data_IF_161315434291
#
_entry.id   IF_161315434291
#
_cell.length_a   1.000
_cell.length_b   1.000
_cell.length_c   1.000
_cell.angle_alpha   90.00
_cell.angle_beta   90.00
_cell.angle_gamma   90.00
#
_symmetry.space_group_name_H-M   'P 1'
#
loop_
_entity.id
_entity.type
_entity.pdbx_description
1 polymer ?
#
# COMPACT_ATOMS: atom_id res chain seq x y z
N UNK A 1 -1.40 -5.23 -6.34
CA UNK A 1 -1.59 -3.44 -7.10
C UNK A 1 -0.74 -3.48 -8.87
N UNK A 2 -1.35 -2.56 -9.46
CA UNK A 2 -1.47 -2.17 -11.07
C UNK A 2 -0.60 -0.95 -11.51
N UNK A 3 0.26 -0.80 -11.93
CA UNK A 3 0.94 0.65 -12.75
C UNK A 3 0.81 0.86 -14.15
N UNK A 4 0.37 2.11 -14.33
CA UNK A 4 -0.08 2.88 -15.82
C UNK A 4 0.35 3.91 -15.66
N UNK A 5 1.13 4.17 -17.19
CA UNK A 5 1.21 5.87 -17.73
C UNK A 5 -0.04 6.45 -17.64
N UNK A 6 -1.06 5.74 -18.13
CA UNK A 6 -2.15 6.48 -18.47
C UNK A 6 -3.49 6.00 -17.50
N UNK A 7 -3.92 6.39 -16.61
CA UNK A 7 -4.98 5.90 -15.74
C UNK A 7 -6.12 6.61 -16.22
N UNK A 8 -7.41 5.56 -16.64
CA UNK A 8 -8.49 6.25 -17.04
C UNK A 8 -9.88 5.56 -16.28
N UNK A 9 -10.44 6.45 -16.17
CA UNK A 9 -11.94 5.55 -15.37
C UNK A 9 -12.21 4.02 -15.71
N UNK A 10 -12.18 3.52 -16.91
CA UNK A 10 -12.40 2.31 -17.23
C UNK A 10 -11.31 1.62 -16.41
N UNK A 11 -10.10 1.68 -16.33
CA UNK A 11 -9.04 0.89 -15.66
C UNK A 11 -9.06 1.06 -14.65
N UNK A 12 -9.21 2.28 -13.89
CA UNK A 12 -9.90 2.53 -12.25
C UNK A 12 -10.80 1.30 -11.93
N UNK A 13 -11.72 1.20 -12.59
CA UNK A 13 -13.24 0.65 -12.93
C UNK A 13 -12.77 -0.90 -12.87
N UNK A 14 -11.63 -1.64 -13.47
CA UNK A 14 -11.21 -2.86 -13.35
C UNK A 14 -10.52 -3.27 -12.39
N UNK A 15 -9.41 -2.44 -12.19
CA UNK A 15 -8.91 -2.42 -10.63
C UNK A 15 -9.21 -2.65 -9.64
N UNK A 16 -10.70 -2.02 -9.36
CA UNK A 16 -11.50 -2.27 -8.10
C UNK A 16 -11.94 -3.59 -8.19
N UNK A 17 -12.55 -4.31 -9.17
CA UNK A 17 -12.80 -5.67 -9.57
C UNK A 17 -11.85 -6.77 -8.96
N UNK A 18 -10.17 -6.40 -9.66
CA UNK A 18 -9.27 -7.09 -9.57
C UNK A 18 -8.76 -6.84 -7.79
N UNK A 19 -9.08 -5.99 -7.30
CA UNK A 19 -8.73 -5.71 -5.93
C UNK A 19 -9.58 -6.48 -4.72
N UNK A 20 -11.11 -7.00 -5.28
CA UNK A 20 -12.42 -7.53 -4.21
C UNK A 20 -12.71 -8.14 -5.09
N UNK A 21 -12.36 -10.12 -5.34
CA UNK A 21 -13.18 -10.74 -5.71
C UNK A 21 -14.16 -11.82 -5.20
N UNK A 22 -15.29 -11.26 -5.41
CA UNK A 22 -16.11 -12.05 -5.10
C UNK A 22 -16.81 -12.53 -3.73
N UNK A 23 -16.03 -11.79 -2.80
CA UNK A 23 -16.85 -12.17 -1.32
C UNK A 23 -16.58 -10.91 -0.66
N UNK A 24 -15.15 -10.49 -0.42
CA UNK A 24 -14.45 -9.23 0.31
C UNK A 24 -14.66 -7.96 0.47
N UNK A 25 -15.71 -7.53 -0.02
CA UNK A 25 -15.73 -6.44 -1.24
C UNK A 25 -15.57 -5.62 -0.10
N UNK A 26 -15.06 -4.25 0.02
CA UNK A 26 -15.15 -3.40 1.33
C UNK A 26 -17.44 -2.76 1.03
N UNK A 27 -17.46 -2.11 2.22
CA UNK A 27 -19.02 -1.49 2.52
C UNK A 27 -18.74 -0.34 1.62
N UNK A 28 -17.64 0.65 1.72
CA UNK A 28 -17.85 1.41 1.47
C UNK A 28 -16.17 1.89 0.97
N UNK A 29 -16.75 2.78 -0.02
CA UNK A 29 -14.99 3.27 -0.94
C UNK A 29 -15.11 4.39 -0.96
N UNK A 30 -14.27 5.41 0.08
CA UNK A 30 -13.75 6.61 -0.09
C UNK A 30 -13.02 6.96 -0.98
N UNK A 31 -13.04 8.06 -1.93
CA UNK A 31 -12.13 8.62 -2.84
C UNK A 31 -12.57 9.92 -3.06
N UNK A 32 -11.44 10.53 -4.11
CA UNK A 32 -11.59 12.26 -3.96
C UNK A 32 -12.40 12.24 -5.80
N UNK A 33 -12.29 13.54 -6.09
CA UNK A 33 -12.99 14.04 -7.16
C UNK A 33 -11.62 14.17 -8.40
N UNK A 34 -10.90 13.01 -8.34
CA UNK A 34 -10.02 12.67 -9.86
C UNK A 34 -11.31 11.91 -10.86
N UNK A 35 -10.64 12.95 -12.01
CA UNK A 35 -11.41 12.49 -12.85
C UNK A 35 -11.18 10.43 -13.53
N UNK A 36 -10.26 10.07 -12.71
CA UNK A 36 -10.38 9.25 -12.91
C UNK A 36 -11.31 8.17 -12.09
N UNK A 37 -11.92 8.68 -11.21
CA UNK A 37 -12.90 8.28 -10.84
C UNK A 37 -13.92 8.88 -11.38
N UNK A 38 -14.70 8.89 -12.77
CA UNK A 38 -15.62 9.24 -13.44
C UNK A 38 -16.17 7.95 -13.71
N UNK A 39 -17.48 7.65 -13.84
CA UNK A 39 -18.07 6.69 -14.04
C UNK A 39 -18.09 5.43 -13.18
N UNK A 40 -17.23 5.34 -12.24
CA UNK A 40 -16.99 4.18 -11.46
C UNK A 40 -18.15 3.52 -10.08
N UNK A 41 -19.08 4.88 -10.34
CA UNK A 41 -20.54 4.46 -9.34
C UNK A 41 -20.98 2.82 -9.77
N UNK A 42 -20.92 2.93 -11.11
CA UNK A 42 -21.64 1.70 -11.66
C UNK A 42 -21.02 0.57 -11.33
N UNK A 43 -20.26 0.26 -11.26
CA UNK A 43 -19.22 -0.69 -10.95
C UNK A 43 -19.42 -0.69 -9.76
N UNK A 44 -19.11 0.26 -8.49
CA UNK A 44 -19.48 -0.02 -7.48
C UNK A 44 -20.69 -0.13 -6.58
N UNK A 45 -21.97 0.07 -7.80
CA UNK A 45 -23.35 -0.36 -7.36
C UNK A 45 -23.51 -2.23 -7.92
N UNK A 46 -22.58 -2.39 -8.66
CA UNK A 46 -22.69 -3.89 -9.19
C UNK A 46 -21.79 -4.49 -8.08
N UNK A 47 -21.09 -4.10 -7.30
CA UNK A 47 -20.18 -5.13 -6.14
C UNK A 47 -20.82 -4.53 -4.73
N UNK A 48 -21.60 -3.93 -4.80
CA UNK A 48 -22.57 -3.79 -3.53
C UNK A 48 -22.18 -2.71 -2.57
N UNK A 49 -21.08 -1.94 -3.33
CA UNK A 49 -20.34 -0.97 -2.83
C UNK A 49 -20.67 0.62 -2.73
N UNK A 50 -20.78 1.13 -1.40
CA UNK A 50 -21.76 2.36 -1.50
C UNK A 50 -20.19 3.22 -1.09
N UNK A 51 -20.65 4.63 -2.52
CA UNK A 51 -19.81 5.45 -2.86
C UNK A 51 -19.85 6.45 -1.80
N UNK A 52 -18.75 6.76 -1.53
CA UNK A 52 -18.16 7.88 -0.38
C UNK A 52 -17.04 8.79 -0.99
N UNK A 53 -17.50 10.04 -1.21
CA UNK A 53 -17.13 11.17 -2.10
C UNK A 53 -16.43 12.22 -1.26
N UNK A 54 -14.54 12.47 -1.23
CA UNK A 54 -14.30 13.68 -0.39
C UNK A 54 -14.78 15.08 -0.75
N UNK A 55 -14.99 15.69 0.20
CA UNK A 55 -15.64 17.33 -0.34
C UNK A 55 -14.39 18.27 -1.32
N UNK A 56 -15.02 18.89 -1.64
CA UNK A 56 -13.83 19.70 -2.67
C UNK A 56 -12.72 20.06 -1.66
N UNK A 57 -11.62 20.44 -2.37
CA UNK A 57 -10.33 20.90 -1.54
C UNK A 57 -9.75 19.81 -0.06
N UNK A 58 -10.42 18.61 0.69
CA UNK A 58 -10.65 18.56 1.20
C UNK A 58 -9.68 17.19 1.52
N UNK A 59 -8.35 17.09 1.54
CA UNK A 59 -7.78 16.05 1.76
C UNK A 59 -7.11 14.80 2.97
N UNK A 60 -7.95 15.86 4.03
CA UNK A 60 -7.98 15.28 5.32
C UNK A 60 -8.98 13.92 5.70
N UNK A 61 -9.58 14.78 4.73
CA UNK A 61 -11.10 13.33 5.02
C UNK A 61 -10.43 11.96 4.40
N UNK A 62 -9.08 11.93 3.48
CA UNK A 62 -8.70 10.39 3.16
C UNK A 62 -7.35 10.34 4.01
N UNK A 63 -7.27 11.23 5.17
CA UNK A 63 -5.57 10.91 5.78
C UNK A 63 -4.85 10.14 5.62
N UNK A 64 -5.69 8.35 5.59
CA UNK A 64 -4.86 7.09 5.50
C UNK A 64 -4.34 6.89 4.49
N UNK A 65 -5.08 7.23 3.38
CA UNK A 65 -4.49 7.00 1.67
C UNK A 65 -3.11 8.24 2.14
N UNK A 66 -3.42 9.02 2.01
CA UNK A 66 -2.54 10.30 2.13
C UNK A 66 -0.96 10.38 2.98
N UNK A 67 -1.18 9.53 3.94
CA UNK A 67 -0.17 9.05 4.71
C UNK A 67 0.22 7.74 3.93
N UNK A 68 -0.31 7.02 3.55
CA UNK A 68 0.38 5.50 2.74
C UNK A 68 1.46 6.26 1.60
N UNK A 69 0.52 7.39 0.74
CA UNK A 69 1.09 7.83 -0.30
C UNK A 69 2.35 8.73 -0.42
N UNK A 70 2.41 9.26 1.12
CA UNK A 70 3.48 10.22 1.59
C UNK A 70 4.63 8.97 2.06
N UNK A 71 4.16 8.00 2.48
CA UNK A 71 5.27 7.04 2.98
C UNK A 71 6.42 6.39 1.90
N UNK A 72 5.52 5.84 1.15
CA UNK A 72 5.79 5.00 -0.13
C UNK A 72 6.77 6.27 -1.37
N UNK A 73 6.54 7.41 -0.83
CA UNK A 73 6.96 8.29 -1.72
C UNK A 73 8.50 8.75 -1.00
N UNK A 74 8.66 9.13 0.46
CA UNK A 74 9.60 9.63 1.09
C UNK A 74 11.00 8.07 1.51
N UNK A 75 9.69 7.21 1.75
CA UNK A 75 10.79 5.99 2.20
C UNK A 75 11.53 5.12 0.90
N UNK A 76 10.51 5.52 0.15
CA UNK A 76 10.76 4.35 -1.31
C UNK A 76 11.27 5.40 -2.03
N UNK A 77 10.16 6.29 -2.82
CA UNK A 77 10.78 6.68 -4.33
C UNK A 77 11.32 8.05 -4.78
N UNK A 78 11.25 8.80 -3.54
CA UNK A 78 12.63 9.93 -3.26
C UNK A 78 13.91 8.92 -3.78
N UNK A 79 14.18 8.15 -3.76
CA UNK A 79 15.64 7.31 -3.12
C UNK A 79 15.95 6.08 -4.75
N UNK A 80 14.86 5.69 -5.16
CA UNK A 80 15.27 5.25 -6.73
C UNK A 80 14.80 5.58 -8.08
N UNK A 81 15.57 5.49 -8.93
CA UNK A 81 15.42 5.99 -10.61
C UNK A 81 14.09 4.53 -11.02
N UNK A 82 13.06 5.20 -11.30
CA UNK A 82 12.11 4.35 -11.85
C UNK A 82 12.19 4.86 -13.83
N UNK A 83 12.66 3.61 -14.30
CA UNK A 83 13.07 3.79 -15.69
C UNK A 83 11.90 3.62 -16.74
N UNK A 84 10.74 2.52 -16.10
CA UNK A 84 9.61 2.33 -16.84
C UNK A 84 8.31 1.53 -15.54
N UNK A 85 7.42 1.02 -16.12
CA UNK A 85 6.24 0.62 -15.48
C UNK A 85 6.71 -0.72 -14.19
N UNK A 86 7.48 -1.40 -15.61
CA UNK A 86 7.62 -2.73 -14.48
C UNK A 86 8.92 -2.96 -13.56
N UNK A 87 9.83 -1.82 -13.78
CA UNK A 87 10.20 -1.15 -12.48
C UNK A 87 9.40 -0.60 -11.53
N UNK A 88 8.78 0.04 -11.48
CA UNK A 88 8.56 0.58 -10.68
C UNK A 88 7.00 -0.07 -9.89
N UNK A 89 6.78 -0.88 -11.04
CA UNK A 89 5.49 -2.20 -10.22
C UNK A 89 6.55 -2.88 -9.19
N UNK A 90 7.73 -3.70 -10.15
CA UNK A 90 8.71 -4.79 -8.50
C UNK A 90 8.93 -3.39 -7.39
N UNK A 91 9.58 -1.94 -7.51
CA UNK A 91 9.80 -1.54 -6.45
C UNK A 91 8.73 -0.90 -5.26
N UNK A 92 7.47 -1.05 -6.25
CA UNK A 92 6.22 -0.76 -5.08
C UNK A 92 5.81 -1.97 -4.08
N UNK A 93 6.20 -3.45 -4.61
CA UNK A 93 5.72 -4.62 -4.56
C UNK A 93 6.88 -4.81 -3.41
N UNK A 94 7.67 -4.64 -3.48
CA UNK A 94 8.63 -4.63 -2.48
C UNK A 94 8.62 -4.40 -1.50
N UNK A 95 8.48 -2.85 -1.72
CA UNK A 95 8.13 -1.97 -0.76
C UNK A 95 6.87 -2.18 0.04
N UNK A 96 5.87 -2.52 0.01
CA UNK A 96 4.63 -2.68 0.06
C UNK A 96 4.64 -3.84 1.29
N UNK A 97 6.14 -5.55 0.82
CA UNK A 97 5.76 -6.24 1.34
C UNK A 97 6.97 -5.99 3.02
N UNK A 98 7.76 -4.88 2.41
CA UNK A 98 8.49 -4.46 3.96
C UNK A 98 7.63 -3.56 4.64
N UNK A 99 6.53 -3.16 4.06
CA UNK A 99 5.74 -1.84 4.98
C UNK A 99 4.59 -2.90 5.63
N UNK A 100 4.17 -4.06 5.27
CA UNK A 100 3.99 -5.14 5.94
C UNK A 100 4.22 -5.88 6.75
N UNK A 101 5.27 -6.53 6.52
CA UNK A 101 5.68 -7.47 7.15
C UNK A 101 7.11 -6.69 8.26
N UNK A 102 7.58 -6.09 8.11
CA UNK A 102 8.79 -5.35 8.43
C UNK A 102 8.85 -4.40 9.04
N UNK A 103 8.25 -2.95 8.35
CA UNK A 103 8.36 -2.00 8.85
C UNK A 103 7.48 -1.25 9.66
N UNK A 104 8.27 -1.06 11.15
CA UNK A 104 7.08 -1.29 12.90
C UNK A 104 6.28 0.44 12.90
N UNK A 105 5.32 0.20 13.22
CA UNK A 105 4.41 1.49 12.96
C UNK A 105 3.78 1.98 13.99
N UNK A 106 4.37 2.99 15.09
CA UNK A 106 4.13 3.20 16.48
C UNK A 106 2.39 3.67 16.50
N UNK A 107 1.15 3.27 16.02
CA UNK A 107 0.00 3.28 16.03
C UNK A 107 -0.01 1.71 15.87
N UNK A 108 0.70 0.48 16.08
CA UNK A 108 0.53 -0.44 16.17
C UNK A 108 1.55 -0.98 17.75
N UNK A 109 1.87 -0.15 18.12
CA UNK A 109 2.51 -0.04 19.73
C UNK A 109 4.48 -0.92 19.10
N UNK A 110 4.70 -0.38 17.53
CA UNK A 110 6.35 -0.77 17.08
C UNK A 110 5.91 -2.27 16.56
N UNK A 111 4.62 -2.65 16.28
CA UNK A 111 4.44 -3.92 15.36
C UNK A 111 4.39 -3.24 14.01
N UNK A 112 4.11 -4.54 13.11
CA UNK A 112 3.89 -4.23 11.66
C UNK A 112 2.32 -4.55 11.15
N UNK A 113 1.69 -4.34 10.39
CA UNK A 113 0.57 -4.38 10.03
C UNK A 113 0.15 -6.24 10.47
N UNK A 114 0.90 -6.91 9.14
CA UNK A 114 0.67 -8.60 9.60
C UNK A 114 1.82 -8.94 10.64
N UNK A 115 1.21 -9.01 11.89
CA UNK A 115 2.27 -8.98 13.22
C UNK A 115 3.14 -10.01 12.91
N UNK A 116 3.91 -9.88 13.82
CA UNK A 116 5.38 -11.42 13.86
C UNK A 116 5.55 -11.62 14.63
N UNK A 117 5.90 -12.48 15.51
CA UNK A 117 7.02 -13.26 16.52
C UNK A 117 7.95 -12.08 16.88
N UNK A 118 8.14 -11.48 18.13
CA UNK A 118 8.82 -10.91 18.71
C UNK A 118 10.42 -11.46 19.23
N UNK A 119 11.58 -11.72 18.74
CA UNK A 119 12.31 -12.38 19.10
C UNK A 119 12.90 -11.83 20.58
N UNK A 120 13.22 -13.15 21.30
CA UNK A 120 13.85 -12.60 22.51
C UNK A 120 15.55 -12.49 22.69
N UNK A 121 16.03 -11.26 23.36
CA UNK A 121 17.23 -11.33 23.45
C UNK A 121 17.89 -12.12 23.57
N UNK A 122 17.56 -12.94 24.06
CA UNK A 122 18.80 -14.61 24.26
C UNK A 122 18.23 -15.41 23.35
N UNK A 123 18.10 -14.98 22.25
CA UNK A 123 18.01 -15.97 20.94
C UNK A 123 18.60 -15.38 19.86
N UNK A 124 19.75 -16.10 20.43
CA UNK A 124 20.94 -16.06 19.41
C UNK A 124 21.35 -15.06 18.77
N UNK A 125 22.15 -14.68 17.54
CA UNK A 125 23.00 -13.49 16.70
C UNK A 125 21.75 -13.00 16.01
N UNK A 126 22.13 -11.34 15.70
CA UNK A 126 20.84 -10.41 14.96
C UNK A 126 21.61 -10.79 13.61
N UNK A 127 20.84 -10.78 13.26
CA UNK A 127 20.86 -10.91 11.67
C UNK A 127 20.16 -9.81 10.35
N UNK A 128 20.72 -9.35 9.65
CA UNK A 128 20.18 -8.09 9.13
C UNK A 128 19.78 -8.55 7.95
N UNK A 129 19.14 -8.46 6.96
CA UNK A 129 18.22 -8.81 6.01
C UNK A 129 18.18 -8.05 4.64
N UNK A 130 18.39 -7.12 4.14
CA UNK A 130 18.05 -6.25 3.12
C UNK A 130 16.78 -6.40 2.71
N UNK A 131 16.10 -5.57 2.47
CA UNK A 131 14.78 -4.98 1.32
C UNK A 131 14.71 -4.16 1.02
N UNK A 132 13.88 -3.90 -0.16
CA UNK A 132 13.55 -2.33 -0.83
C UNK A 132 14.71 -2.77 -1.61
N UNK A 133 15.15 -3.33 -2.59
CA UNK A 133 16.93 -3.61 -2.73
C UNK A 133 17.88 -2.90 -2.27
N UNK A 134 17.66 -3.39 -0.70
CA UNK A 134 18.90 -2.82 0.44
C UNK A 134 18.31 -1.23 0.60
N UNK A 135 17.56 -0.40 0.49
CA UNK A 135 16.78 0.64 1.51
C UNK A 135 16.76 0.79 2.38
N UNK A 136 16.06 -0.37 3.01
CA UNK A 136 15.98 -0.97 4.19
C UNK A 136 16.22 -2.13 4.55
N UNK A 137 15.96 -2.63 6.18
CA UNK A 137 16.69 -3.69 6.47
C UNK A 137 15.41 -4.24 7.58
N UNK A 138 15.59 -5.50 7.50
CA UNK A 138 14.92 -6.28 8.40
C UNK A 138 15.98 -7.03 9.71
N UNK A 139 15.68 -6.84 10.50
CA UNK A 139 16.42 -7.41 11.97
C UNK A 139 15.67 -8.37 12.44
N UNK A 140 16.14 -9.50 12.52
CA UNK A 140 16.19 -11.18 13.15
C UNK A 140 17.07 -11.72 14.11
N UNK A 141 16.53 -12.68 14.90
CA UNK A 141 17.63 -13.12 15.51
C UNK A 141 17.59 -14.88 14.72
N UNK A 142 18.77 -15.52 14.94
CA UNK A 142 19.09 -16.38 14.56
C UNK A 142 19.32 -17.41 15.84
N UNK A 143 19.13 -19.09 16.19
CA UNK A 143 19.75 -19.79 17.02
C UNK A 143 20.90 -19.76 16.32
N UNK A 144 21.86 -19.92 17.57
CA UNK A 144 23.70 -20.20 17.15
C UNK A 144 23.50 -21.49 16.70
#
# INVERSE_FOLDING_TARGET
>A
MAVTAHPTAAWTAQQLRNAFPECEAPRYLLHDRDSVFAHVATTLDGMDIQEVRTAPRSPWQNAYVERVIGSIRRECLDHVIVVNAASLHRVLMDYIAYYMRSRTHLALDKDTPITRPVSKPSTGRIVTTPEVGGLHHRYDRIAA
#
